data_IF_949083396564
#
_entry.id   IF_949083396564
#
_cell.length_a   1.000
_cell.length_b   1.000
_cell.length_c   1.000
_cell.angle_alpha   90.00
_cell.angle_beta   90.00
_cell.angle_gamma   90.00
#
_symmetry.space_group_name_H-M   'P 1'
#
loop_
_entity.id
_entity.type
_entity.pdbx_description
1 polymer ?
#
# COMPACT_ATOMS: atom_id res chain seq x y z
N UNK A 1 26.28 3.25 -2.32
CA UNK A 1 25.29 2.96 -0.68
C UNK A 1 25.92 1.63 -0.30
N UNK A 2 26.26 1.22 1.21
CA UNK A 2 26.62 0.04 1.46
C UNK A 2 25.57 -1.05 2.07
N UNK A 3 25.74 -1.78 1.69
CA UNK A 3 24.72 -2.83 2.01
C UNK A 3 23.81 -2.99 2.80
N UNK A 4 24.47 -2.21 4.09
CA UNK A 4 23.56 -1.97 5.42
C UNK A 4 22.75 -1.34 5.20
N UNK A 5 23.24 0.00 4.74
CA UNK A 5 22.33 1.11 4.56
C UNK A 5 21.20 0.49 3.03
N UNK A 6 21.57 0.10 2.74
CA UNK A 6 20.46 -0.46 1.87
C UNK A 6 19.34 -1.31 2.68
N UNK A 7 20.05 -2.22 3.36
CA UNK A 7 18.74 -3.35 3.65
C UNK A 7 18.22 -2.93 5.21
N UNK A 8 18.58 -1.73 5.20
CA UNK A 8 18.39 -0.57 6.90
C UNK A 8 16.59 0.30 6.01
N UNK A 9 17.10 0.45 4.66
CA UNK A 9 16.14 1.30 4.19
C UNK A 9 15.06 0.82 3.46
N UNK A 10 15.32 -0.72 3.06
CA UNK A 10 14.34 -1.54 2.33
C UNK A 10 13.34 -2.47 3.29
N UNK A 11 14.27 -2.70 4.97
CA UNK A 11 13.18 -3.02 6.01
C UNK A 11 12.27 -1.75 6.15
N UNK A 12 12.90 -0.66 6.52
CA UNK A 12 12.14 0.67 6.85
C UNK A 12 10.60 1.04 5.98
N UNK A 13 11.17 0.75 5.02
CA UNK A 13 9.58 0.77 3.56
C UNK A 13 9.00 -0.41 3.58
N UNK A 14 9.49 -1.51 3.83
CA UNK A 14 8.42 -2.58 4.24
C UNK A 14 7.66 -2.46 5.40
N UNK A 15 8.02 -2.20 6.42
CA UNK A 15 7.29 -1.46 7.44
C UNK A 15 6.30 -0.60 7.52
N UNK A 16 6.50 0.16 6.80
CA UNK A 16 5.46 1.62 6.51
C UNK A 16 4.33 1.03 5.31
N UNK A 17 4.70 0.18 4.50
CA UNK A 17 4.03 -0.36 3.94
C UNK A 17 2.46 -1.11 4.49
N UNK A 18 3.38 -2.14 5.02
CA UNK A 18 2.84 -2.94 5.89
C UNK A 18 1.49 -2.18 7.14
N UNK A 19 2.45 -1.75 7.74
CA UNK A 19 1.85 -1.11 8.69
C UNK A 19 0.65 -0.03 8.53
N UNK A 20 0.76 1.16 6.87
CA UNK A 20 -0.23 1.40 6.89
C UNK A 20 -1.17 0.61 6.14
N UNK A 21 -1.06 -0.29 5.70
CA UNK A 21 -1.89 -1.57 4.74
C UNK A 21 -2.96 -2.32 6.04
N UNK A 22 -2.47 -2.18 7.04
CA UNK A 22 -3.10 -2.26 8.20
C UNK A 22 -4.11 -1.58 8.85
N UNK A 23 -3.35 -0.42 8.94
CA UNK A 23 -4.27 0.54 9.73
C UNK A 23 -5.55 0.95 8.75
N UNK A 24 -5.40 1.10 7.92
CA UNK A 24 -6.37 1.22 6.59
C UNK A 24 -7.58 0.01 6.45
N UNK A 25 -7.38 -0.71 6.63
CA UNK A 25 -7.93 -2.22 6.48
C UNK A 25 -8.74 -2.57 7.53
N UNK A 26 -8.05 -1.88 8.97
CA UNK A 26 -8.92 -2.17 10.25
C UNK A 26 -9.80 -0.60 10.56
N UNK A 27 -9.70 0.10 9.86
CA UNK A 27 -10.48 1.20 10.44
C UNK A 27 -11.51 2.17 9.79
N UNK A 28 -11.44 1.49 8.10
CA UNK A 28 -11.76 2.07 6.91
C UNK A 28 -12.81 1.18 6.48
N UNK A 29 -14.14 1.25 5.88
CA UNK A 29 -14.80 0.68 5.01
C UNK A 29 -14.60 0.34 3.49
N UNK A 30 -14.73 -0.38 3.16
CA UNK A 30 -14.11 -0.35 1.29
C UNK A 30 -15.06 0.58 0.53
N UNK A 31 -14.02 2.14 -0.39
CA UNK A 31 -14.38 3.14 -0.58
C UNK A 31 -14.95 4.26 0.11
N UNK A 32 -14.52 3.91 2.39
CA UNK A 32 -14.49 4.93 2.93
C UNK A 32 -12.97 6.00 2.19
N UNK A 33 -13.03 7.45 2.39
CA UNK A 33 -12.25 8.58 2.57
C UNK A 33 -11.74 9.24 3.50
N UNK A 34 -10.66 10.05 3.72
CA UNK A 34 -10.20 11.15 4.30
C UNK A 34 -9.57 11.76 3.40
N UNK A 35 -9.88 13.09 3.33
CA UNK A 35 -9.20 14.66 2.65
C UNK A 35 -8.47 14.90 3.77
N UNK A 36 -7.32 14.80 3.19
CA UNK A 36 -5.87 15.31 4.13
C UNK A 36 -5.45 17.04 3.78
N UNK A 37 -5.69 16.99 2.58
CA UNK A 37 -5.76 18.30 1.62
C UNK A 37 -6.35 18.56 0.66
N UNK A 38 -6.55 19.35 0.00
CA UNK A 38 -6.76 19.74 -0.88
C UNK A 38 -6.90 18.44 -2.10
N UNK A 39 -5.47 18.36 -2.42
CA UNK A 39 -4.90 17.20 -3.25
C UNK A 39 -4.24 15.84 -2.95
N UNK A 40 -4.59 15.81 -1.58
CA UNK A 40 -4.40 14.63 -1.00
C UNK A 40 -5.61 13.82 -0.01
N UNK A 41 -5.84 12.81 -0.40
CA UNK A 41 -6.43 12.27 0.22
C UNK A 41 -6.24 10.54 0.49
N UNK A 42 -6.66 10.21 1.36
CA UNK A 42 -6.77 8.63 1.72
C UNK A 42 -7.88 8.03 1.71
N UNK A 43 -8.22 7.18 0.72
CA UNK A 43 -9.16 5.99 0.61
C UNK A 43 -8.49 4.69 0.78
N UNK A 44 -9.84 4.14 0.79
CA UNK A 44 -9.44 2.42 1.02
C UNK A 44 -9.82 1.80 -0.34
N UNK A 45 -9.13 1.62 -1.41
CA UNK A 45 -9.70 0.47 -2.12
C UNK A 45 -8.85 -0.74 -2.43
N UNK A 46 -9.34 -2.23 -2.64
CA UNK A 46 -8.52 -3.16 -3.01
C UNK A 46 -8.59 -3.23 -4.78
N UNK A 47 -7.68 -3.38 -4.70
CA UNK A 47 -7.38 -3.85 -6.18
C UNK A 47 -6.67 -5.83 -6.40
N UNK A 48 -7.57 -6.09 -7.21
CA UNK A 48 -7.40 -7.35 -7.16
C UNK A 48 -6.53 -7.39 -8.53
N UNK A 49 -5.48 -6.70 -9.05
CA UNK A 49 -4.76 -6.84 -10.43
C UNK A 49 -3.72 -5.87 -10.00
N UNK A 50 -2.80 -5.94 -11.07
CA UNK A 50 -1.93 -4.46 -11.11
C UNK A 50 -2.31 -3.44 -11.84
N UNK A 51 -1.39 -1.99 -12.02
CA UNK A 51 -1.52 -1.10 -12.84
C UNK A 51 -2.27 -1.22 -14.19
N UNK A 52 -2.62 -0.46 -14.90
CA UNK A 52 -3.34 -0.69 -16.42
C UNK A 52 -4.12 -2.22 -16.24
N UNK A 53 -4.65 -2.85 -15.28
CA UNK A 53 -5.82 -4.06 -15.06
C UNK A 53 -4.57 -5.74 -15.50
N UNK A 54 -3.41 -5.36 -15.56
CA UNK A 54 -2.58 -6.60 -15.29
C UNK A 54 -2.55 -7.37 -14.43
N UNK A 55 -3.19 -8.44 -15.02
CA UNK A 55 -3.26 -10.15 -14.15
C UNK A 55 -2.16 -10.90 -14.03
N UNK A 56 -1.72 -10.76 -13.18
CA UNK A 56 -0.66 -12.38 -12.75
C UNK A 56 -1.06 -13.64 -13.19
N UNK A 57 -0.98 -13.99 -14.22
CA UNK A 57 -1.94 -15.28 -14.73
C UNK A 57 -1.78 -16.45 -13.19
N UNK A 58 -2.59 -17.06 -12.52
CA UNK A 58 -2.52 -18.36 -11.59
C UNK A 58 -3.73 -17.76 -10.44
N UNK A 59 -3.30 -19.02 -9.79
CA UNK A 59 -4.70 -19.03 -8.73
C UNK A 59 -4.02 -17.75 -7.26
N UNK A 60 -2.91 -17.64 -7.39
CA UNK A 60 -2.38 -16.38 -6.54
C UNK A 60 -2.41 -14.93 -7.50
N UNK A 61 -3.23 -14.40 -7.00
CA UNK A 61 -3.51 -13.16 -7.32
C UNK A 61 -3.60 -12.47 -5.68
#
# INVERSE_FOLDING_TARGET
MSLKKATFIIVLILLIDQISKFYIKTHFALGDEIRVFDWFRILFVENEGMAWGAKIPGEYG
#
